data_IF_491869287139
#
_entry.id   IF_491869287139
#
_cell.length_a   1.000
_cell.length_b   1.000
_cell.length_c   1.000
_cell.angle_alpha   90.00
_cell.angle_beta   90.00
_cell.angle_gamma   90.00
#
_symmetry.space_group_name_H-M   'P 1'
#
loop_
_entity.id
_entity.type
_entity.pdbx_description
1 polymer ?
#
# COMPACT_ATOMS: atom_id res chain seq x y z
N UNK A 1 -5.93 -4.23 -19.15
CA UNK A 1 -6.08 -4.48 -18.04
C UNK A 1 -7.83 -4.29 -17.89
N UNK A 2 -8.24 -4.90 -17.44
CA UNK A 2 -9.96 -5.08 -17.44
C UNK A 2 -10.31 -3.70 -16.65
N UNK A 3 -12.02 -3.75 -17.30
CA UNK A 3 -12.24 -2.27 -16.79
C UNK A 3 -12.66 -2.27 -14.68
N UNK A 4 -12.45 -1.40 -14.88
CA UNK A 4 -12.98 -0.59 -13.26
C UNK A 4 -14.34 -1.04 -12.54
N UNK A 5 -13.98 -2.35 -11.46
CA UNK A 5 -14.70 -2.95 -10.77
C UNK A 5 -15.10 -1.59 -10.05
N UNK A 6 -16.44 -0.95 -9.86
CA UNK A 6 -16.78 0.10 -9.05
C UNK A 6 -16.42 -0.29 -7.51
N UNK A 7 -16.63 -1.72 -7.35
CA UNK A 7 -16.32 -2.15 -5.65
C UNK A 7 -15.09 -1.74 -5.30
N UNK A 8 -14.21 -2.34 -6.46
CA UNK A 8 -12.81 -2.38 -6.20
C UNK A 8 -12.09 -0.60 -5.86
N UNK A 9 -12.94 0.18 -6.65
CA UNK A 9 -12.50 1.79 -6.62
C UNK A 9 -12.80 2.20 -5.40
N UNK A 10 -14.28 1.66 -4.56
CA UNK A 10 -14.33 2.33 -3.43
C UNK A 10 -14.35 1.74 -2.65
N UNK A 11 -13.43 0.44 -2.57
CA UNK A 11 -12.67 -0.06 -1.71
C UNK A 11 -11.60 0.80 -1.34
N UNK A 12 -10.73 0.74 -2.64
CA UNK A 12 -9.88 1.47 -2.84
C UNK A 12 -9.69 2.97 -1.91
N UNK A 13 -10.63 3.87 -1.87
CA UNK A 13 -11.24 4.57 -1.54
C UNK A 13 -11.11 4.70 0.10
N UNK A 14 -11.96 3.93 0.53
CA UNK A 14 -12.00 3.34 1.59
C UNK A 14 -10.74 3.23 2.62
N UNK A 15 -9.85 2.48 1.92
CA UNK A 15 -8.65 1.63 2.16
C UNK A 15 -7.27 3.41 2.60
N UNK A 16 -7.86 4.56 1.20
CA UNK A 16 -6.86 5.64 1.08
C UNK A 16 -7.11 6.54 2.09
N UNK A 17 -8.61 6.74 2.43
CA UNK A 17 -8.88 7.63 3.30
C UNK A 17 -8.48 6.71 4.87
N UNK A 18 -8.59 5.52 5.03
CA UNK A 18 -8.19 5.18 6.40
C UNK A 18 -6.81 4.98 6.63
N UNK A 19 -5.75 4.97 5.28
CA UNK A 19 -4.76 5.19 5.61
C UNK A 19 -4.21 6.43 5.82
N UNK A 20 -4.72 7.58 5.04
CA UNK A 20 -4.66 9.06 5.67
C UNK A 20 -4.78 9.58 7.07
N UNK A 21 -6.27 7.92 7.62
CA UNK A 21 -6.48 8.83 9.12
C UNK A 21 -5.50 8.52 10.20
N UNK A 22 -4.75 6.96 9.76
CA UNK A 22 -4.43 6.29 11.13
C UNK A 22 -2.87 6.57 10.35
N UNK A 23 -2.08 6.20 9.40
CA UNK A 23 -1.32 6.17 8.65
C UNK A 23 -0.16 7.64 8.72
N UNK A 24 -0.82 8.64 8.16
CA UNK A 24 -0.48 9.90 8.33
C UNK A 24 -0.14 10.93 9.00
N UNK A 25 -0.32 10.60 10.16
CA UNK A 25 0.07 11.49 11.45
C UNK A 25 1.22 10.75 12.03
N UNK A 26 1.83 9.41 11.32
CA UNK A 26 2.95 8.98 11.81
C UNK A 26 4.43 9.13 10.45
N UNK A 27 3.87 9.32 9.50
CA UNK A 27 5.00 9.63 8.31
C UNK A 27 5.69 10.91 9.05
N UNK A 28 7.38 10.19 8.15
CA UNK A 28 8.77 11.18 8.19
C UNK A 28 8.39 11.44 6.41
N UNK A 29 9.08 12.34 6.18
CA UNK A 29 9.47 13.00 4.67
C UNK A 29 10.25 11.59 4.73
N UNK A 30 11.13 11.38 5.48
CA UNK A 30 11.82 10.16 4.80
C UNK A 30 11.65 8.79 4.38
N UNK A 31 10.33 8.45 5.33
CA UNK A 31 8.92 7.27 5.06
C UNK A 31 8.69 7.49 3.80
N UNK A 32 8.07 8.88 3.61
CA UNK A 32 6.93 9.02 2.40
C UNK A 32 8.05 8.75 1.46
N UNK A 33 9.73 9.16 1.25
CA UNK A 33 10.36 9.32 -0.16
C UNK A 33 10.95 7.48 -0.17
N UNK A 34 10.81 6.58 0.64
CA UNK A 34 11.38 5.57 1.09
C UNK A 34 10.28 4.70 0.39
N UNK A 35 8.58 5.24 0.94
CA UNK A 35 7.40 4.44 0.21
C UNK A 35 7.67 4.46 -1.16
N UNK A 36 7.61 5.82 -1.81
CA UNK A 36 7.42 6.07 -3.14
C UNK A 36 8.45 5.10 -3.84
N UNK A 37 9.91 4.95 -3.57
CA UNK A 37 10.52 4.35 -4.28
C UNK A 37 10.93 2.64 -4.07
N UNK A 38 10.40 2.65 -2.75
CA UNK A 38 10.50 1.18 -2.53
C UNK A 38 8.86 0.63 -2.58
N UNK A 39 8.40 1.38 -2.81
CA UNK A 39 6.56 0.77 -3.42
C UNK A 39 6.59 0.63 -4.58
N UNK A 40 7.30 1.36 -5.33
CA UNK A 40 7.54 1.60 -6.63
C UNK A 40 8.56 -0.08 -7.48
N UNK A 41 9.18 -0.57 -6.31
CA UNK A 41 10.04 -1.81 -6.45
C UNK A 41 9.65 -3.12 -6.45
N UNK A 42 8.56 -2.72 -4.78
CA UNK A 42 7.75 -4.10 -4.25
C UNK A 42 6.77 -4.35 -5.42
N UNK A 43 5.98 -3.36 -6.16
CA UNK A 43 5.32 -3.72 -7.44
C UNK A 43 6.24 -3.95 -8.45
N UNK A 44 7.21 -3.35 -8.89
CA UNK A 44 7.74 -4.29 -9.89
C UNK A 44 8.46 -5.90 -9.39
N UNK A 45 8.50 -5.90 -8.49
CA UNK A 45 9.13 -7.25 -7.94
C UNK A 45 8.34 -8.26 -7.87
N UNK A 46 6.76 -7.69 -7.04
CA UNK A 46 6.01 -9.02 -7.00
C UNK A 46 5.02 -8.84 -7.41
N UNK A 47 4.34 -7.85 -7.77
CA UNK A 47 2.68 -7.68 -8.98
C UNK A 47 3.33 -7.47 -10.11
N UNK A 48 4.24 -6.88 -10.94
CA UNK A 48 3.87 -6.46 -12.00
C UNK A 48 5.60 -8.19 -12.84
N UNK A 49 5.94 -8.61 -11.44
CA UNK A 49 6.89 -10.09 -12.40
C UNK A 49 7.55 -9.60 -12.80
N UNK A 50 8.85 -8.32 -12.61
CA UNK A 50 9.47 -7.84 -13.28
C UNK A 50 9.03 -7.23 -14.92
N UNK A 51 8.20 -7.16 -15.04
CA UNK A 51 8.10 -6.68 -16.69
C UNK A 51 8.39 -5.23 -16.78
N UNK A 52 8.65 -4.51 -17.83
CA UNK A 52 9.03 -3.48 -17.84
C UNK A 52 7.77 -2.53 -18.26
N UNK A 53 6.40 -2.70 -18.15
CA UNK A 53 5.47 -2.35 -17.79
C UNK A 53 4.78 -1.15 -16.86
N UNK A 54 5.53 -1.36 -15.93
CA UNK A 54 5.62 -0.32 -14.65
C UNK A 54 5.40 1.05 -15.27
N UNK A 55 6.25 1.27 -16.52
CA UNK A 55 5.96 2.89 -17.09
C UNK A 55 4.53 3.53 -17.82
N UNK A 56 3.57 2.02 -17.76
CA UNK A 56 2.56 2.43 -18.74
C UNK A 56 0.84 1.71 -17.59
N UNK A 57 1.17 2.48 -16.23
CA UNK A 57 0.09 2.09 -15.50
C UNK A 57 -0.77 3.06 -15.63
N UNK A 58 -2.16 2.94 -16.38
CA UNK A 58 -3.49 4.13 -16.79
C UNK A 58 -3.90 4.16 -14.72
N UNK A 59 -3.99 5.46 -14.73
CA UNK A 59 -4.23 6.06 -13.64
C UNK A 59 -5.74 5.22 -13.49
N UNK A 60 -6.20 4.77 -12.33
CA UNK A 60 -7.70 4.41 -11.77
C UNK A 60 -7.64 2.77 -12.14
N UNK A 61 -6.64 1.76 -13.16
CA UNK A 61 -6.80 0.19 -12.88
C UNK A 61 -6.36 0.08 -11.71
N UNK A 62 -6.57 -1.49 -12.31
CA UNK A 62 -6.10 -2.06 -10.73
C UNK A 62 -4.78 -1.93 -10.54
N UNK A 63 -3.95 -2.24 -11.32
CA UNK A 63 -2.18 -2.08 -11.54
C UNK A 63 -1.94 -0.76 -10.60
N UNK A 64 -2.63 0.68 -11.06
CA UNK A 64 -2.23 1.53 -10.49
C UNK A 64 -2.71 1.71 -8.76
N UNK A 65 -4.01 1.03 -8.54
CA UNK A 65 -4.30 0.84 -7.41
C UNK A 65 -3.55 -0.04 -6.36
N UNK A 66 -2.68 -1.27 -7.21
CA UNK A 66 -2.07 -1.91 -6.29
C UNK A 66 -0.65 -1.00 -6.24
N UNK A 67 -0.50 -0.43 -7.02
CA UNK A 67 1.00 0.53 -7.05
C UNK A 67 0.84 1.51 -6.02
N UNK A 68 -0.09 2.17 -5.46
CA UNK A 68 -0.17 3.38 -4.06
C UNK A 68 -0.45 2.48 -3.57
N UNK A 69 -1.21 1.10 -3.20
CA UNK A 69 -1.05 0.73 -1.97
C UNK A 69 0.32 -0.39 -1.41
N UNK A 70 1.08 -0.54 -2.66
CA UNK A 70 2.79 -0.90 -2.35
C UNK A 70 3.04 0.47 -1.67
N UNK A 71 2.92 1.73 -2.14
CA UNK A 71 3.76 2.98 -1.49
C UNK A 71 3.24 3.03 -0.51
N UNK A 72 2.23 2.83 -0.35
CA UNK A 72 1.54 3.12 1.16
C UNK A 72 1.82 2.29 2.56
N UNK A 73 1.90 1.26 2.01
CA UNK A 73 2.36 0.25 2.85
C UNK A 73 3.55 -0.05 3.07
N UNK A 74 5.05 0.31 1.82
CA UNK A 74 6.35 0.77 2.75
C UNK A 74 6.45 1.86 3.25
N UNK A 75 5.98 2.91 2.67
CA UNK A 75 5.64 4.23 3.40
C UNK A 75 5.53 4.09 5.05
N UNK A 76 4.21 3.24 5.45
CA UNK A 76 3.63 2.92 6.86
C UNK A 76 4.58 1.99 7.89
N UNK A 77 5.00 0.79 6.83
CA UNK A 77 5.90 0.12 7.80
C UNK A 77 7.25 0.97 7.95
N UNK A 78 7.86 1.11 7.49
CA UNK A 78 8.90 2.16 7.40
C UNK A 78 8.90 3.56 8.45
N UNK A 79 8.50 3.89 8.66
CA UNK A 79 7.08 4.67 9.63
C UNK A 79 7.62 4.12 10.86
N UNK A 80 6.61 3.15 11.11
CA UNK A 80 6.48 2.13 12.17
C UNK A 80 8.02 1.70 12.92
N UNK A 81 9.04 1.23 11.93
CA UNK A 81 10.51 1.09 12.04
C UNK A 81 11.06 2.27 12.57
N UNK A 82 10.88 3.14 11.80
CA UNK A 82 11.80 4.43 12.65
C UNK A 82 11.25 4.83 13.97
N UNK A 83 9.84 4.97 14.36
CA UNK A 83 9.15 5.45 15.48
C UNK A 83 9.51 4.15 16.55
N UNK A 84 9.78 2.95 16.45
CA UNK A 84 9.88 1.52 17.39
C UNK A 84 10.64 0.91 17.17
N UNK A 85 11.86 0.77 16.23
CA UNK A 85 12.90 0.19 16.18
C UNK A 85 12.51 -1.26 15.46
N UNK A 86 13.42 -2.40 16.23
CA UNK A 86 12.89 -3.50 16.05
C UNK A 86 11.87 -4.38 16.75
N UNK A 87 10.91 -3.19 17.41
CA UNK A 87 9.71 -3.46 17.95
C UNK A 87 8.27 -3.17 17.50
N UNK A 88 8.53 -3.48 15.79
CA UNK A 88 7.50 -3.22 14.58
C UNK A 88 6.51 -4.09 15.17
N UNK A 89 6.60 -5.41 15.38
CA UNK A 89 5.43 -6.37 16.42
C UNK A 89 4.82 -5.83 17.50
N UNK A 90 5.72 -5.52 18.31
CA UNK A 90 4.97 -4.50 19.25
C UNK A 90 3.90 -3.53 18.92
N UNK A 91 4.33 -2.83 17.97
CA UNK A 91 3.77 -1.20 17.54
C UNK A 91 2.28 -1.79 16.80
N UNK A 92 2.24 -3.48 16.16
CA UNK A 92 1.40 -3.38 15.50
C UNK A 92 0.27 -4.01 16.68
N UNK A 93 1.06 -5.30 17.84
CA UNK A 93 0.07 -5.54 18.76
C UNK A 93 -0.76 -4.59 19.42
N UNK A 94 -0.04 -3.65 19.91
CA UNK A 94 -0.62 -2.84 20.74
C UNK A 94 -1.99 -1.75 20.27
N UNK A 95 -1.67 -1.21 19.07
CA UNK A 95 -2.82 -0.60 17.85
C UNK A 95 -3.14 -1.69 17.07
N UNK A 96 -4.55 -1.66 17.45
CA UNK A 96 -5.73 -2.09 16.80
C UNK A 96 -5.89 -1.60 15.13
N UNK A 97 -5.76 0.04 15.34
CA UNK A 97 -5.59 0.63 14.25
C UNK A 97 -4.78 0.41 13.13
N UNK A 98 -3.36 0.36 13.68
CA UNK A 98 -2.21 -0.22 13.04
C UNK A 98 -2.44 -1.14 11.80
N UNK A 99 -2.84 -2.48 13.01
CA UNK A 99 -3.03 -4.18 12.28
C UNK A 99 -4.44 -3.85 11.89
N UNK A 100 -5.14 -3.02 12.03
CA UNK A 100 -6.28 -2.99 10.93
C UNK A 100 -5.59 -2.12 9.47
N UNK A 101 -5.20 -1.40 9.96
CA UNK A 101 -4.69 -0.59 8.99
C UNK A 101 -3.58 -1.59 7.90
N UNK A 102 -2.54 -2.40 8.32
CA UNK A 102 -1.65 -3.55 7.98
C UNK A 102 -2.55 -4.10 6.83
N UNK A 103 -3.53 -5.16 7.87
CA UNK A 103 -4.32 -6.03 6.78
C UNK A 103 -4.92 -5.56 5.92
N UNK A 104 -5.94 -4.35 5.89
CA UNK A 104 -6.21 -3.33 4.66
C UNK A 104 -5.81 -2.93 3.79
N UNK A 105 -4.69 -2.87 4.06
CA UNK A 105 -3.49 -2.81 2.41
C UNK A 105 -3.05 -3.72 1.73
N UNK A 106 -2.55 -5.24 2.40
CA UNK A 106 -2.36 -6.43 2.28
C UNK A 106 -3.51 -7.23 1.48
N UNK A 107 -4.97 -6.47 2.43
CA UNK A 107 -6.44 -7.18 1.64
C UNK A 107 -6.32 -6.45 -0.11
N UNK A 108 -6.12 -5.12 0.09
CA UNK A 108 -6.26 -4.05 -1.03
C UNK A 108 -5.44 -4.53 -2.08
N UNK A 109 -4.26 -5.26 -1.92
CA UNK A 109 -3.23 -5.58 -2.97
C UNK A 109 -3.84 -6.77 -3.32
N UNK A 110 -4.47 -7.60 -2.56
CA UNK A 110 -4.53 -9.12 -2.71
C UNK A 110 -5.91 -8.79 -3.62
N UNK A 111 -7.03 -8.32 -3.61
CA UNK A 111 -8.39 -8.11 -4.18
C UNK A 111 -8.34 -7.17 -5.70
N UNK A 112 -6.79 -6.23 -5.68
CA UNK A 112 -6.45 -5.64 -7.38
C UNK A 112 -5.97 -6.15 -7.81
N UNK A 113 -4.89 -7.09 -7.04
CA UNK A 113 -4.16 -8.06 -8.05
C UNK A 113 -4.95 -9.27 -8.45
N UNK A 114 -5.88 -9.93 -7.93
CA UNK A 114 -6.15 -11.72 -8.11
C UNK A 114 -7.66 -11.28 -8.82
N UNK A 115 -8.14 -10.24 -7.96
CA UNK A 115 -9.81 -10.15 -9.01
C UNK A 115 -9.37 -9.49 -10.80
N UNK A 116 -8.68 -8.89 -10.90
CA UNK A 116 -8.57 -7.97 -11.67
C UNK A 116 -7.05 -8.58 -12.60
N UNK A 117 -6.91 -9.53 -12.28
CA UNK A 117 -5.63 -9.95 -13.39
C UNK A 117 -5.42 -11.10 -14.50
#
# INVERSE_FOLDING_TARGET
MKPKSLAQLILFIIIAAFWYKVGWPVMTKESLAIGAVGGVLVHWAFTNKGKKAVALIEPLTSGWRVLLYDMMFVAFLTALIQQNGTALLDALKDSVQNLALLLALLGGIGIDYFVGG
#
